data_IF_766154002226
#
_entry.id   IF_766154002226
#
_cell.length_a   1.000
_cell.length_b   1.000
_cell.length_c   1.000
_cell.angle_alpha   90.00
_cell.angle_beta   90.00
_cell.angle_gamma   90.00
#
_symmetry.space_group_name_H-M   'P 1'
#
loop_
_entity.id
_entity.type
_entity.pdbx_description
1 polymer ?
#
# COMPACT_ATOMS: atom_id res chain seq x y z
N UNK A 1 15.29 -7.35 15.46
CA UNK A 1 15.30 -6.66 13.85
C UNK A 1 16.37 -5.78 13.62
N UNK A 2 16.81 -4.61 14.29
CA UNK A 2 17.81 -3.33 14.12
C UNK A 2 19.39 -3.94 14.21
N UNK A 3 19.37 -4.56 15.57
CA UNK A 3 20.60 -5.32 16.04
C UNK A 3 21.18 -6.41 14.93
N UNK A 4 20.36 -6.97 14.52
CA UNK A 4 20.72 -7.99 13.34
C UNK A 4 21.10 -7.81 11.99
N UNK A 5 20.62 -6.67 11.85
CA UNK A 5 21.19 -6.20 10.60
C UNK A 5 20.37 -5.96 9.42
N UNK A 6 18.90 -6.15 9.24
CA UNK A 6 17.48 -6.45 8.95
C UNK A 6 17.19 -5.35 8.24
N UNK A 7 17.54 -4.11 8.40
CA UNK A 7 17.88 -3.22 8.00
C UNK A 7 18.59 -2.36 7.60
N UNK A 8 18.72 -1.52 6.56
CA UNK A 8 20.02 -0.50 5.40
C UNK A 8 20.78 0.43 6.84
N UNK A 9 21.94 0.34 6.84
CA UNK A 9 22.62 1.14 8.06
C UNK A 9 21.88 2.79 7.97
N UNK A 10 21.52 3.24 6.92
CA UNK A 10 20.81 4.68 6.80
C UNK A 10 19.86 4.73 6.56
N UNK A 11 18.62 3.83 7.37
CA UNK A 11 17.59 3.55 7.28
C UNK A 11 16.75 5.41 7.83
N UNK A 12 16.92 6.05 8.19
CA UNK A 12 16.77 6.91 8.93
C UNK A 12 16.84 8.24 7.95
N UNK A 13 17.64 8.07 6.81
CA UNK A 13 17.97 8.89 5.80
C UNK A 13 17.43 8.75 4.17
N UNK A 14 16.87 7.11 4.11
CA UNK A 14 16.67 6.74 2.96
C UNK A 14 14.92 6.94 2.64
N UNK A 15 14.56 7.78 1.79
CA UNK A 15 13.08 7.86 1.10
C UNK A 15 12.60 6.72 0.54
N UNK A 16 11.18 6.83 0.21
CA UNK A 16 10.49 5.87 -0.13
C UNK A 16 11.02 5.25 -1.87
N UNK A 17 11.21 6.40 -2.71
CA UNK A 17 11.78 6.39 -3.78
C UNK A 17 13.28 4.93 -3.57
N UNK A 18 14.03 5.52 -2.94
CA UNK A 18 15.39 5.38 -2.65
C UNK A 18 15.43 4.07 -2.65
N UNK A 19 14.37 3.63 -1.34
CA UNK A 19 13.91 2.16 -1.11
C UNK A 19 13.50 1.35 -1.89
N UNK A 20 12.83 1.78 -2.94
CA UNK A 20 12.27 0.84 -4.00
C UNK A 20 13.11 0.73 -4.98
N UNK A 21 14.14 1.94 -5.29
CA UNK A 21 15.71 1.47 -6.12
C UNK A 21 16.38 0.43 -5.86
N UNK A 22 16.64 0.52 -4.13
CA UNK A 22 17.39 -0.40 -3.69
C UNK A 22 16.69 -2.05 -3.66
N UNK A 23 16.14 -2.14 -4.00
CA UNK A 23 15.07 -3.28 -3.83
C UNK A 23 15.44 -3.37 -5.46
N UNK A 24 14.75 -2.79 -6.29
CA UNK A 24 15.08 -3.27 -7.86
C UNK A 24 16.24 -3.18 -8.43
N UNK A 25 17.24 -2.52 -7.59
CA UNK A 25 18.62 -3.01 -7.71
C UNK A 25 19.24 -4.30 -7.17
N UNK A 26 18.24 -5.55 -6.65
CA UNK A 26 18.95 -6.42 -6.02
C UNK A 26 19.72 -6.19 -4.25
N UNK A 27 19.80 -5.20 -4.22
CA UNK A 27 20.37 -4.52 -2.91
C UNK A 27 19.73 -4.61 -1.65
N UNK A 28 18.15 -5.07 -1.60
CA UNK A 28 17.17 -5.05 -1.02
C UNK A 28 16.46 -6.73 -1.07
N UNK A 29 16.03 -7.33 -0.19
CA UNK A 29 15.78 -8.84 -0.58
C UNK A 29 13.79 -8.22 -0.52
N UNK A 30 13.55 -7.36 0.95
CA UNK A 30 12.07 -7.42 0.24
C UNK A 30 11.84 -5.26 0.87
N UNK A 31 10.55 -5.55 0.12
CA UNK A 31 10.19 -3.73 -0.16
C UNK A 31 9.00 -3.78 0.29
N UNK A 32 8.30 -3.45 1.65
CA UNK A 32 7.10 -2.77 1.72
C UNK A 32 6.27 -1.72 0.67
N UNK A 33 5.58 -2.29 0.05
CA UNK A 33 4.85 -1.44 -0.95
C UNK A 33 2.99 -1.77 -1.43
N UNK A 34 2.95 -1.24 -2.17
CA UNK A 34 1.60 -1.46 -2.72
C UNK A 34 0.93 -2.12 -3.75
N UNK A 35 -0.46 -1.68 -4.34
CA UNK A 35 -0.32 -2.00 -5.68
C UNK A 35 -0.33 -0.90 -6.95
N UNK A 36 0.18 0.37 -6.32
CA UNK A 36 0.63 1.66 -6.60
C UNK A 36 2.26 1.22 -7.43
N UNK A 37 2.66 0.96 -7.22
CA UNK A 37 4.14 0.30 -7.57
C UNK A 37 4.14 -1.07 -9.05
N UNK A 38 2.96 -1.63 -9.19
CA UNK A 38 2.97 -2.79 -10.29
C UNK A 38 3.73 -2.59 -11.13
N UNK A 39 3.42 -1.26 -11.47
CA UNK A 39 4.13 -0.72 -13.19
C UNK A 39 5.35 -0.25 -13.15
N UNK A 40 5.93 0.04 -12.21
CA UNK A 40 7.08 -0.13 -12.30
C UNK A 40 8.00 -1.23 -11.46
N UNK A 41 7.25 -2.30 -10.99
CA UNK A 41 7.69 -3.70 -11.24
C UNK A 41 7.68 -4.43 -11.90
N UNK A 42 6.64 -4.38 -13.32
CA UNK A 42 6.45 -4.82 -14.10
C UNK A 42 7.74 -4.35 -15.58
N UNK A 43 7.75 -3.03 -15.52
CA UNK A 43 8.86 -2.48 -16.04
C UNK A 43 10.35 -2.81 -16.00
N UNK A 44 10.14 -3.27 -14.53
CA UNK A 44 12.18 -3.53 -14.19
C UNK A 44 12.47 -5.03 -14.94
N UNK A 45 13.92 -4.92 -14.70
CA UNK A 45 14.64 -6.30 -14.97
C UNK A 45 14.26 -7.58 -14.09
N UNK A 46 13.63 -7.41 -12.67
CA UNK A 46 13.35 -7.69 -11.97
C UNK A 46 11.73 -8.57 -11.91
N UNK A 47 10.82 -8.13 -12.74
CA UNK A 47 10.02 -8.72 -13.12
C UNK A 47 9.54 -9.95 -12.62
N UNK A 48 9.99 -10.77 -13.43
CA UNK A 48 10.14 -12.44 -13.15
C UNK A 48 10.17 -13.23 -12.27
N UNK A 49 10.97 -12.33 -11.30
CA UNK A 49 12.00 -13.12 -9.68
C UNK A 49 11.16 -11.74 -8.39
N UNK A 50 10.08 -11.27 -8.70
CA UNK A 50 9.36 -10.85 -7.88
C UNK A 50 8.08 -11.66 -7.86
N UNK A 51 8.46 -11.88 -6.02
CA UNK A 51 6.81 -12.16 -5.31
C UNK A 51 6.10 -11.50 -4.38
N UNK A 52 4.91 -11.70 -4.38
CA UNK A 52 4.21 -11.24 -2.79
C UNK A 52 3.74 -11.92 -1.93
N UNK A 53 3.71 -11.19 -0.91
CA UNK A 53 3.54 -12.11 0.29
C UNK A 53 2.50 -10.81 1.33
N UNK A 54 1.78 -11.11 2.16
CA UNK A 54 1.39 -10.38 2.91
C UNK A 54 1.61 -9.68 4.45
N UNK A 55 2.83 -10.40 3.98
CA UNK A 55 3.70 -9.77 5.41
C UNK A 55 4.39 -11.39 6.51
N UNK A 56 5.51 -10.94 7.51
CA UNK A 56 5.61 -12.39 8.36
C UNK A 56 4.36 -12.54 9.20
N UNK A 57 4.42 -13.91 9.38
CA UNK A 57 3.67 -14.58 10.80
C UNK A 57 4.17 -14.51 11.93
N UNK A 58 4.01 -14.66 13.09
CA UNK A 58 4.71 -14.53 14.33
C UNK A 58 3.77 -15.52 14.77
N UNK A 59 4.64 -16.97 15.26
CA UNK A 59 4.56 -18.50 15.60
C UNK A 59 3.72 -18.50 16.85
N UNK A 60 3.91 -17.66 17.85
CA UNK A 60 3.15 -16.81 19.43
C UNK A 60 1.99 -15.97 19.20
N UNK A 61 1.93 -15.43 18.07
CA UNK A 61 0.71 -14.60 18.12
C UNK A 61 -0.37 -15.13 18.61
N UNK A 62 -1.47 -14.29 19.13
CA UNK A 62 -2.87 -14.76 19.32
C UNK A 62 -3.65 -14.09 18.82
N UNK A 63 -3.20 -13.57 17.86
CA UNK A 63 -4.34 -12.42 16.79
C UNK A 63 -3.90 -13.65 15.44
N UNK A 64 -5.24 -12.93 14.77
CA UNK A 64 -5.07 -13.03 13.31
C UNK A 64 -4.44 -12.05 12.17
N UNK A 65 -3.55 -13.13 11.67
CA UNK A 65 -2.13 -12.63 11.26
C UNK A 65 -2.28 -12.98 9.68
N UNK A 66 -3.12 -13.60 8.59
CA UNK A 66 -3.87 -13.52 7.67
C UNK A 66 -4.58 -12.20 7.58
N UNK A 67 -4.20 -11.08 7.59
CA UNK A 67 -4.66 -9.25 7.46
C UNK A 67 -4.32 -8.93 6.13
N UNK A 68 -4.57 -8.35 5.22
CA UNK A 68 -4.20 -7.29 4.22
C UNK A 68 -4.84 -5.97 4.22
N UNK A 69 -4.09 -5.09 4.40
CA UNK A 69 -4.40 -3.62 3.93
C UNK A 69 -5.24 -4.00 2.85
N UNK A 70 -6.49 -3.29 2.61
CA UNK A 70 -7.45 -3.21 1.37
C UNK A 70 -7.94 -1.25 1.78
N UNK A 71 -7.13 -0.60 1.18
CA UNK A 71 -7.41 0.69 1.58
C UNK A 71 -7.77 1.22 -0.42
N UNK A 72 -8.83 1.81 -0.71
CA UNK A 72 -8.94 2.65 -2.07
C UNK A 72 -7.70 3.82 -2.10
N UNK A 73 -6.98 3.49 -3.34
CA UNK A 73 -5.72 4.22 -3.23
C UNK A 73 -6.00 5.88 -3.84
N UNK A 74 -7.07 6.28 -3.81
CA UNK A 74 -7.40 7.92 -3.89
C UNK A 74 -9.01 8.40 -3.88
N UNK A 75 -9.29 9.11 -3.83
CA UNK A 75 -10.51 9.66 -3.80
C UNK A 75 -10.74 10.67 -5.16
N UNK A 76 -11.22 10.91 -5.92
CA UNK A 76 -11.53 11.67 -6.66
C UNK A 76 -13.07 12.76 -6.15
N UNK A 77 -12.99 13.83 -6.11
CA UNK A 77 -13.57 14.93 -5.11
C UNK A 77 -13.63 15.85 -6.67
N UNK A 78 -15.09 16.39 -6.37
CA UNK A 78 -15.83 17.41 -7.65
C UNK A 78 -15.41 18.83 -6.68
N UNK A 79 -14.88 19.41 -7.10
CA UNK A 79 -15.19 21.14 -6.69
C UNK A 79 -16.34 21.93 -6.73
N UNK A 80 -16.74 22.30 -6.01
CA UNK A 80 -17.97 23.10 -5.98
C UNK A 80 -18.19 24.16 -6.82
N UNK A 81 -16.85 24.76 -7.55
CA UNK A 81 -17.49 25.75 -8.77
C UNK A 81 -17.80 24.51 -10.37
N UNK A 82 -16.76 23.54 -9.95
CA UNK A 82 -17.51 22.43 -11.17
C UNK A 82 -18.46 22.00 -10.93
N UNK A 83 -19.18 21.82 -9.44
CA UNK A 83 -20.25 21.05 -9.49
C UNK A 83 -21.41 22.19 -9.72
N UNK A 84 -21.04 23.41 -9.68
CA UNK A 84 -22.23 24.64 -10.01
C UNK A 84 -22.53 24.56 -11.69
N UNK A 85 -21.21 24.39 -12.77
CA UNK A 85 -21.26 24.04 -14.01
C UNK A 85 -21.83 22.41 -14.57
N UNK A 86 -23.59 23.00 -15.14
CA UNK A 86 -23.91 21.13 -14.88
C UNK A 86 -23.25 20.76 -16.22
N UNK A 87 -22.81 21.53 -17.23
CA UNK A 87 -21.97 20.94 -18.66
C UNK A 87 -20.61 19.71 -18.05
N UNK A 88 -19.76 20.68 -17.58
CA UNK A 88 -18.35 20.25 -16.76
C UNK A 88 -19.11 18.78 -15.41
N UNK A 89 -20.49 19.16 -15.04
CA UNK A 89 -20.29 18.15 -14.21
C UNK A 89 -20.77 17.04 -14.80
N UNK A 90 -21.73 17.28 -16.04
CA UNK A 90 -21.98 16.09 -16.89
C UNK A 90 -20.99 15.13 -17.44
N UNK A 91 -20.14 16.13 -18.24
CA UNK A 91 -18.53 15.66 -17.82
C UNK A 91 -17.72 14.76 -17.91
N UNK A 92 -17.40 15.64 -16.31
CA UNK A 92 -16.93 14.78 -15.21
C UNK A 92 -17.73 13.43 -15.04
N UNK A 93 -18.75 13.23 -15.00
CA UNK A 93 -19.99 11.83 -14.56
C UNK A 93 -19.45 11.14 -15.75
N UNK A 94 -19.55 11.25 -16.81
CA UNK A 94 -19.22 10.96 -18.37
C UNK A 94 -18.12 9.98 -18.05
N UNK A 95 -17.15 10.47 -17.59
CA UNK A 95 -15.28 10.12 -17.54
C UNK A 95 -15.47 9.42 -16.46
N UNK A 96 -16.36 9.27 -15.14
CA UNK A 96 -15.88 8.50 -14.40
C UNK A 96 -16.44 7.33 -14.37
N UNK A 97 -17.59 7.21 -15.46
CA UNK A 97 -18.55 6.05 -16.06
C UNK A 97 -17.93 5.34 -16.93
N UNK A 98 -17.21 6.07 -18.07
CA UNK A 98 -16.02 5.27 -18.72
C UNK A 98 -14.50 4.91 -17.42
N UNK A 99 -14.10 5.77 -17.07
CA UNK A 99 -13.13 5.07 -16.10
C UNK A 99 -13.47 3.96 -15.48
N UNK A 100 -14.85 3.98 -14.79
CA UNK A 100 -14.76 2.59 -13.48
C UNK A 100 -15.90 1.61 -14.44
N UNK A 101 -16.00 1.87 -15.93
CA UNK A 101 -17.13 1.03 -16.40
C UNK A 101 -16.00 -0.09 -17.28
N UNK A 102 -16.31 -1.09 -17.69
CA UNK A 102 -15.68 -2.39 -18.61
C UNK A 102 -14.54 -1.75 -19.07
N UNK A 103 -14.83 -1.06 -20.19
CA UNK A 103 -13.30 -0.61 -20.96
C UNK A 103 -12.41 -0.18 -20.12
N UNK A 104 -13.16 1.29 -19.06
CA UNK A 104 -11.71 1.86 -18.32
C UNK A 104 -10.67 0.26 -17.33
N UNK A 105 -11.69 -0.49 -17.38
CA UNK A 105 -11.25 -1.55 -15.99
C UNK A 105 -10.21 -2.19 -16.75
N UNK A 106 -10.79 -2.82 -17.99
CA UNK A 106 -10.04 -3.41 -18.79
C UNK A 106 -8.34 -2.59 -19.02
N UNK A 107 -8.51 -1.33 -19.47
CA UNK A 107 -7.47 -0.96 -20.09
C UNK A 107 -6.66 -0.37 -18.54
N UNK A 108 -7.37 -0.30 -17.92
CA UNK A 108 -6.45 -0.37 -16.13
C UNK A 108 -5.65 -1.85 -16.01
N UNK A 109 -6.29 -3.06 -16.06
CA UNK A 109 -5.81 -4.00 -15.58
C UNK A 109 -4.80 -4.70 -16.89
N UNK A 110 -4.91 -4.05 -18.45
CA UNK A 110 -4.28 -4.69 -19.21
C UNK A 110 -3.17 -3.91 -19.67
N UNK A 111 -3.54 -2.82 -19.70
CA UNK A 111 -2.48 -2.21 -20.48
C UNK A 111 -1.71 -1.46 -19.82
N UNK A 112 -2.02 -1.22 -18.21
CA UNK A 112 -1.48 -0.17 -17.40
C UNK A 112 -1.00 -1.40 -16.66
N UNK A 113 -1.12 -2.58 -16.18
CA UNK A 113 -0.32 -3.19 -15.18
C UNK A 113 -1.31 -3.06 -13.82
N UNK A 114 -1.78 -2.28 -13.84
CA UNK A 114 -2.37 -1.41 -12.18
C UNK A 114 -3.46 -2.66 -11.86
N UNK A 115 -3.57 -2.43 -10.31
CA UNK A 115 -5.19 -3.18 -9.95
C UNK A 115 -6.21 -2.28 -9.89
N UNK A 116 -7.32 -2.32 -10.70
CA UNK A 116 -8.32 -1.71 -10.62
C UNK A 116 -9.01 -2.04 -9.65
N UNK A 117 -9.68 -0.42 -9.05
CA UNK A 117 -10.88 -0.46 -8.01
C UNK A 117 -12.28 -1.12 -8.37
N UNK A 118 -12.22 -1.31 -9.79
CA UNK A 118 -14.19 -2.26 -10.17
C UNK A 118 -13.54 -3.87 -10.08
N UNK A 119 -14.43 -4.44 -10.53
CA UNK A 119 -14.31 -5.28 -10.86
C UNK A 119 -14.17 -5.71 -12.34
N UNK A 120 -12.92 -7.02 -12.14
CA UNK A 120 -12.25 -7.07 -13.25
C UNK A 120 -12.81 -8.46 -13.64
N UNK A 121 -13.30 -8.78 -14.63
CA UNK A 121 -13.84 -10.60 -15.21
C UNK A 121 -13.29 -10.94 -16.08
N UNK A 122 -12.21 -10.35 -16.50
CA UNK A 122 -10.83 -10.34 -17.68
C UNK A 122 -9.92 -11.22 -17.58
N UNK A 123 -9.10 -11.99 -18.48
CA UNK A 123 -7.48 -12.82 -17.76
C UNK A 123 -6.68 -11.68 -18.44
N UNK A 124 -5.90 -11.74 -16.77
CA UNK A 124 -3.95 -11.22 -17.37
C UNK A 124 -3.57 -12.20 -17.63
N UNK A 125 -2.52 -11.96 -18.55
CA UNK A 125 -1.54 -12.37 -19.32
C UNK A 125 -0.18 -12.29 -18.20
N UNK A 126 -0.29 -13.62 -17.70
CA UNK A 126 0.90 -13.98 -16.49
C UNK A 126 2.20 -13.75 -17.86
N UNK A 127 2.35 -14.04 -18.98
CA UNK A 127 3.81 -13.78 -19.56
C UNK A 127 3.91 -12.60 -19.87
N UNK A 128 3.12 -11.27 -19.26
CA UNK A 128 3.15 -9.96 -19.54
C UNK A 128 3.31 -9.61 -18.50
N UNK A 129 2.45 -9.49 -17.44
CA UNK A 129 2.36 -9.10 -16.17
C UNK A 129 2.23 -10.20 -15.20
N UNK A 130 3.42 -10.60 -15.10
CA UNK A 130 4.24 -11.44 -14.05
C UNK A 130 3.72 -10.97 -12.48
N UNK A 131 4.10 -9.79 -11.99
CA UNK A 131 3.81 -9.05 -10.96
C UNK A 131 2.60 -9.05 -10.69
N UNK A 132 1.63 -8.82 -11.21
CA UNK A 132 0.85 -8.08 -11.25
C UNK A 132 -0.30 -9.49 -11.03
N UNK A 133 0.24 -10.34 -11.87
CA UNK A 133 -0.55 -11.81 -11.59
C UNK A 133 -0.40 -12.61 -9.96
N UNK A 134 0.80 -12.42 -9.53
CA UNK A 134 1.50 -12.96 -8.49
C UNK A 134 0.57 -12.06 -7.46
N UNK A 135 -0.07 -11.02 -7.61
CA UNK A 135 -0.16 -10.12 -6.53
C UNK A 135 -2.05 -10.60 -6.61
N UNK A 136 -2.81 -10.70 -7.49
CA UNK A 136 -3.73 -11.48 -7.92
C UNK A 136 -4.04 -12.74 -7.52
N UNK A 137 -3.04 -13.62 -7.48
CA UNK A 137 -3.47 -14.85 -7.06
C UNK A 137 -3.15 -14.82 -5.20
N UNK A 138 -2.52 -13.63 -5.17
CA UNK A 138 -2.01 -13.45 -3.39
C UNK A 138 -3.79 -12.87 -2.36
N UNK A 139 -4.50 -12.05 -3.38
CA UNK A 139 -5.67 -11.83 -3.24
C UNK A 139 -6.39 -12.78 -3.28
N UNK A 140 -6.39 -13.85 -3.57
CA UNK A 140 -7.53 -15.17 -3.98
C UNK A 140 -6.80 -15.80 -2.77
N UNK A 141 -6.18 -16.02 -2.14
CA UNK A 141 -5.95 -16.78 -1.13
C UNK A 141 -6.38 -16.39 -0.04
N UNK A 142 -6.70 -17.07 1.25
CA UNK A 142 -7.86 -17.09 2.44
C UNK A 142 -6.90 -15.80 3.27
N UNK A 143 -7.15 -14.48 3.21
CA UNK A 143 -7.00 -13.08 4.17
C UNK A 143 -7.94 -12.25 4.13
N UNK A 144 -7.80 -11.61 5.53
CA UNK A 144 -8.80 -11.05 5.57
C UNK A 144 -8.69 -9.30 5.57
N UNK A 145 -9.45 -8.45 4.91
CA UNK A 145 -9.11 -7.59 4.05
C UNK A 145 -9.33 -6.50 5.53
N UNK A 146 -8.62 -5.69 5.86
CA UNK A 146 -8.70 -4.82 7.23
C UNK A 146 -8.71 -3.19 6.66
N UNK A 147 -9.49 -2.56 7.32
CA UNK A 147 -9.26 -1.08 7.05
C UNK A 147 -7.52 -0.62 8.04
N UNK A 148 -7.06 0.05 7.38
CA UNK A 148 -5.93 0.85 7.92
C UNK A 148 -6.24 1.35 9.13
N UNK A 149 -5.21 1.29 10.16
CA UNK A 149 -5.95 1.70 11.46
C UNK A 149 -5.73 2.41 11.63
N UNK A 150 -4.94 4.07 10.55
CA UNK A 150 -4.26 4.92 10.78
C UNK A 150 -6.03 6.14 10.24
N UNK A 151 -6.86 5.50 9.42
CA UNK A 151 -8.03 6.04 9.16
C UNK A 151 -9.43 6.12 10.21
N UNK A 152 -8.61 5.57 11.90
CA UNK A 152 -9.76 6.04 12.73
C UNK A 152 -9.26 6.16 14.04
N UNK A 153 -7.62 6.66 13.64
CA UNK A 153 -6.93 7.64 14.56
C UNK A 153 -7.29 8.95 14.27
N UNK A 154 -6.74 9.82 15.35
CA UNK A 154 -7.05 11.34 14.79
C UNK A 154 -5.33 11.62 14.76
N UNK A 155 -5.39 12.48 13.57
CA UNK A 155 -3.87 13.26 13.12
C UNK A 155 -2.42 13.18 13.98
N UNK A 156 -3.06 13.12 15.14
CA UNK A 156 -2.04 13.46 15.95
C UNK A 156 -1.92 12.11 16.82
N UNK A 157 -2.72 10.97 17.15
CA UNK A 157 -2.52 9.75 17.36
C UNK A 157 -1.65 8.90 15.88
N UNK A 158 -2.55 9.14 14.83
CA UNK A 158 -1.88 8.37 13.74
C UNK A 158 0.12 8.87 13.47
N UNK A 159 -0.29 10.55 13.73
CA UNK A 159 1.56 10.54 13.25
C UNK A 159 1.97 10.26 14.18
N UNK A 160 2.27 10.42 16.01
CA UNK A 160 2.45 10.12 16.96
C UNK A 160 2.98 8.34 16.96
N UNK A 161 2.31 7.67 16.46
CA UNK A 161 2.46 6.29 15.58
C UNK A 161 3.62 6.31 15.09
N UNK A 162 3.51 6.96 14.03
CA UNK A 162 4.92 6.91 13.21
C UNK A 162 6.13 7.19 13.55
N UNK A 163 6.33 8.47 14.60
CA UNK A 163 6.99 9.04 15.20
C UNK A 163 8.07 7.84 15.86
N UNK A 164 6.85 7.07 16.93
CA UNK A 164 6.82 5.93 18.01
C UNK A 164 7.86 4.60 16.88
N UNK A 165 7.11 4.48 16.14
CA UNK A 165 7.93 3.29 15.30
C UNK A 165 9.12 3.91 14.74
N UNK A 166 9.58 5.00 14.40
CA UNK A 166 10.82 5.61 13.68
C UNK A 166 11.80 5.54 14.71
N UNK A 167 11.34 5.97 16.14
CA UNK A 167 12.20 6.33 17.10
C UNK A 167 12.56 4.70 17.71
N UNK A 168 11.67 3.84 17.51
CA UNK A 168 12.19 2.29 17.58
C UNK A 168 13.80 1.53 16.75
N UNK A 169 13.02 2.09 15.91
CA UNK A 169 13.73 1.88 14.44
C UNK A 169 15.05 2.31 14.51
N UNK A 170 15.01 3.75 14.94
CA UNK A 170 16.33 4.31 15.42
C UNK A 170 17.20 3.95 16.87
N UNK A 171 16.71 3.48 17.58
CA UNK A 171 16.66 3.38 18.54
C UNK A 171 16.67 4.61 19.88
N UNK A 172 15.99 5.63 19.30
CA UNK A 172 15.76 6.50 20.18
C UNK A 172 15.06 6.05 21.46
N UNK A 173 13.65 4.97 20.81
CA UNK A 173 12.78 4.71 21.98
C UNK A 173 12.89 3.14 22.01
N UNK A 174 12.88 2.53 23.42
CA UNK A 174 12.64 0.98 23.17
C UNK A 174 11.03 0.93 23.22
N UNK A 175 10.98 -0.10 22.70
CA UNK A 175 9.46 -0.64 22.20
C UNK A 175 8.72 -0.29 23.27
N UNK A 176 8.07 -0.42 24.49
CA UNK A 176 7.89 0.01 26.05
C UNK A 176 7.67 1.40 25.86
N UNK A 177 8.58 2.52 25.85
CA UNK A 177 8.59 3.85 25.52
C UNK A 177 7.42 3.75 24.26
N UNK A 178 7.80 3.06 22.75
CA UNK A 178 6.80 4.11 21.74
C UNK A 178 5.56 3.24 22.19
N UNK A 179 5.42 2.42 22.80
CA UNK A 179 4.19 1.72 23.47
C UNK A 179 3.01 3.15 24.28
N UNK A 180 4.00 3.14 25.32
CA UNK A 180 3.28 4.81 26.23
C UNK A 180 3.19 5.66 25.59
N UNK A 181 4.59 5.98 24.93
CA UNK A 181 3.94 7.18 23.77
C UNK A 181 2.79 7.21 22.90
N UNK A 182 2.70 6.90 22.14
CA UNK A 182 1.37 6.53 21.51
C UNK A 182 0.07 6.85 22.55
N UNK A 183 -0.22 5.77 23.40
CA UNK A 183 -1.07 5.51 24.36
C UNK A 183 -1.73 6.76 25.49
N UNK A 184 -0.42 7.29 25.44
CA UNK A 184 -0.40 9.03 26.08
C UNK A 184 -1.06 9.88 25.24
N UNK A 185 -0.79 9.76 23.73
CA UNK A 185 -1.30 10.25 22.83
C UNK A 185 -2.86 10.16 22.44
N UNK A 186 -2.99 9.38 23.09
CA UNK A 186 -4.54 8.51 22.43
C UNK A 186 -5.72 8.98 24.05
N UNK A 187 -4.79 9.08 25.15
CA UNK A 187 -5.30 9.09 26.18
C UNK A 187 -5.65 10.83 26.76
N UNK A 188 -4.32 11.61 26.18
CA UNK A 188 -5.09 13.09 25.67
C UNK A 188 -6.56 13.38 25.01
N UNK A 189 -6.92 12.48 24.19
CA UNK A 189 -7.76 13.18 23.38
C UNK A 189 -9.26 12.57 23.56
N UNK A 190 -9.21 11.71 25.26
CA UNK A 190 -9.99 11.08 25.53
C UNK A 190 -10.58 11.92 26.96
#
# INVERSE_FOLDING_TARGET
MREKGTFTKDISNIGYFEAKEQFLGGNAAMFNSGAWDIGDFEGSDMASKIGFFWGPTFSDSQYEQQIGIKASGGVYVVSSKAAEDPALLDAIMQFWQFYYGEEGTRIIAEDTAALPCSTYNGQIDESQHPVLSTMIAALNDDWKAVTEPFNSLSSNVAYGYFDATFGVMTGVYTPEQAADYVENLQSAER
#
